data_IF_184248583741
#
_entry.id   IF_184248583741
#
_cell.length_a   1.000
_cell.length_b   1.000
_cell.length_c   1.000
_cell.angle_alpha   90.00
_cell.angle_beta   90.00
_cell.angle_gamma   90.00
#
_symmetry.space_group_name_H-M   'P 1'
#
loop_
_entity.id
_entity.type
_entity.pdbx_description
1 polymer ?
#
# COMPACT_ATOMS: atom_id res chain seq x y z
N UNK A 1 -17.52 5.92 -14.93
CA UNK A 1 -16.38 5.60 -15.68
C UNK A 1 -14.72 5.45 -14.50
N UNK A 2 -14.49 4.05 -14.02
CA UNK A 2 -13.35 3.85 -13.31
C UNK A 2 -11.77 4.76 -13.81
N UNK A 3 -11.15 5.46 -13.11
CA UNK A 3 -10.24 5.78 -13.59
C UNK A 3 -8.54 4.50 -13.04
N UNK A 4 -8.09 3.87 -14.10
CA UNK A 4 -6.66 3.59 -13.69
C UNK A 4 -5.32 4.50 -13.03
N UNK A 5 -5.72 4.43 -11.97
CA UNK A 5 -3.93 5.34 -11.58
C UNK A 5 -2.88 4.38 -11.65
N UNK A 6 -1.63 4.73 -11.85
CA UNK A 6 -0.35 3.90 -11.68
C UNK A 6 0.89 4.99 -10.89
N UNK A 7 1.09 4.29 -9.31
CA UNK A 7 1.50 5.48 -8.74
C UNK A 7 2.67 4.52 -8.27
N UNK A 8 4.50 5.39 -9.06
CA UNK A 8 5.88 4.77 -8.18
C UNK A 8 6.30 5.39 -7.08
N UNK A 9 6.94 4.19 -6.07
CA UNK A 9 7.55 4.82 -4.62
C UNK A 9 8.39 4.36 -4.14
N UNK A 10 9.56 4.83 -4.47
CA UNK A 10 11.02 4.72 -3.87
C UNK A 10 11.04 4.47 -2.39
N UNK A 11 11.24 3.16 -1.99
CA UNK A 11 10.84 3.08 -0.25
C UNK A 11 12.33 2.82 0.12
N UNK A 12 13.03 3.45 0.73
CA UNK A 12 14.89 3.13 1.36
C UNK A 12 14.30 2.32 2.93
N UNK A 13 13.27 2.35 3.38
CA UNK A 13 13.17 1.48 4.55
C UNK A 13 12.98 0.25 4.56
N UNK A 14 12.36 -0.33 3.18
CA UNK A 14 11.64 -1.82 2.90
C UNK A 14 12.88 -2.65 3.28
N UNK A 15 13.80 -2.82 4.08
CA UNK A 15 14.61 -3.43 4.44
C UNK A 15 14.99 -4.79 4.57
N UNK A 16 13.80 -5.47 5.08
CA UNK A 16 13.94 -6.80 5.83
C UNK A 16 12.41 -7.43 4.96
N UNK A 17 12.83 -8.82 4.61
CA UNK A 17 11.95 -9.92 3.53
C UNK A 17 10.49 -9.58 4.56
N UNK A 18 9.88 -9.48 5.90
CA UNK A 18 9.72 -9.30 6.61
C UNK A 18 8.47 -7.89 6.16
N UNK A 19 9.12 -6.97 6.35
CA UNK A 19 8.96 -5.84 6.20
C UNK A 19 8.05 -5.55 4.69
N UNK A 20 8.83 -6.21 3.75
CA UNK A 20 8.14 -6.17 2.81
C UNK A 20 6.97 -6.97 2.33
N UNK A 21 6.71 -8.45 2.91
CA UNK A 21 5.81 -9.34 3.07
C UNK A 21 4.43 -8.43 3.85
N UNK A 22 4.76 -7.57 4.84
CA UNK A 22 3.53 -6.60 5.73
C UNK A 22 3.42 -5.81 4.84
N UNK A 23 4.35 -5.16 3.68
CA UNK A 23 3.45 -3.92 3.10
C UNK A 23 2.61 -4.54 1.45
N UNK A 24 2.96 -5.50 1.08
CA UNK A 24 2.58 -6.06 0.11
C UNK A 24 0.98 -6.50 0.70
N UNK A 25 1.08 -7.22 2.05
CA UNK A 25 -0.40 -7.77 2.43
C UNK A 25 -1.17 -6.69 2.99
N UNK A 26 -0.43 -5.13 3.39
CA UNK A 26 -1.65 -4.42 3.90
C UNK A 26 -1.94 -3.56 2.54
N UNK A 27 -1.41 -3.48 1.35
CA UNK A 27 -1.63 -3.15 0.13
C UNK A 27 -2.27 -3.38 -0.45
N UNK A 28 -2.13 -4.98 -0.82
CA UNK A 28 -3.39 -5.60 -0.92
C UNK A 28 -4.98 -6.07 -0.39
N UNK A 29 -4.71 -5.27 1.01
CA UNK A 29 -6.10 -5.39 1.49
C UNK A 29 -7.12 -3.97 0.72
N UNK A 30 -6.33 -3.29 -0.18
CA UNK A 30 -6.89 -2.01 -0.04
C UNK A 30 -7.77 -2.10 -1.49
N UNK A 31 -9.08 -1.82 -1.30
CA UNK A 31 -10.23 -2.14 -2.55
C UNK A 31 -9.68 -0.95 -3.50
N UNK A 32 -9.78 -1.99 -4.57
CA UNK A 32 -9.33 -1.13 -6.26
C UNK A 32 -7.94 -1.35 -6.51
N UNK A 33 -7.03 -1.71 -5.86
CA UNK A 33 -5.71 -2.20 -6.77
C UNK A 33 -6.21 -3.45 -7.78
N UNK A 34 -5.14 -3.38 -8.87
CA UNK A 34 -5.57 -3.98 -9.61
C UNK A 34 -4.32 -4.83 -10.02
N UNK A 35 -2.88 -4.29 -9.38
CA UNK A 35 -1.56 -4.24 -9.67
C UNK A 35 -0.29 -4.11 -8.60
N UNK A 36 -0.06 -4.97 -8.02
CA UNK A 36 0.99 -5.07 -6.92
C UNK A 36 2.35 -5.24 -7.67
N UNK A 37 3.21 -4.54 -7.84
CA UNK A 37 4.84 -4.64 -8.19
C UNK A 37 5.88 -4.16 -7.52
N UNK A 38 6.77 -4.96 -6.62
CA UNK A 38 7.71 -4.74 -5.69
C UNK A 38 8.75 -5.21 -6.00
N UNK A 39 10.03 -3.89 -6.07
CA UNK A 39 11.30 -4.56 -6.46
C UNK A 39 12.08 -3.90 -5.39
N UNK A 40 12.66 -4.82 -4.88
CA UNK A 40 13.68 -4.72 -3.29
C UNK A 40 14.42 -4.60 -3.92
N UNK A 41 15.53 -4.87 -5.19
CA UNK A 41 16.55 -4.81 -5.54
C UNK A 41 16.93 -3.06 -5.60
N UNK A 42 15.69 -2.38 -6.65
CA UNK A 42 15.46 -0.90 -6.82
C UNK A 42 14.93 -0.06 -5.77
N UNK A 43 14.59 -1.07 -4.61
CA UNK A 43 13.63 -0.34 -3.86
C UNK A 43 12.22 0.64 -4.12
N UNK A 44 11.99 0.05 -4.92
CA UNK A 44 10.80 0.67 -5.82
C UNK A 44 9.23 -0.54 -5.55
N UNK A 45 8.39 0.61 -5.14
CA UNK A 45 7.19 -0.08 -5.29
C UNK A 45 6.38 0.69 -6.35
N UNK A 46 5.82 -0.05 -7.20
CA UNK A 46 4.58 0.21 -7.89
C UNK A 46 3.37 -0.30 -7.73
N UNK A 47 2.34 0.40 -7.81
CA UNK A 47 0.99 -0.10 -7.33
C UNK A 47 0.46 0.28 -8.49
N UNK A 48 -0.73 0.17 -9.25
CA UNK A 48 -1.97 0.06 -10.10
C UNK A 48 -3.54 -0.11 -9.30
N UNK A 49 -3.97 0.84 -9.52
CA UNK A 49 -5.16 0.98 -8.70
C UNK A 49 -6.68 1.76 -9.59
N UNK A 50 -7.81 1.49 -9.22
CA UNK A 50 -9.11 1.59 -9.96
C UNK A 50 -9.60 2.53 -9.21
N UNK A 51 -9.17 3.14 -8.46
CA UNK A 51 -10.09 4.12 -7.65
C UNK A 51 -9.76 5.12 -7.57
N UNK A 52 -10.11 6.70 -7.95
CA UNK A 52 -10.11 8.11 -7.88
C UNK A 52 -10.19 8.39 -6.63
N UNK A 53 -10.33 7.83 -5.33
CA UNK A 53 -10.55 8.21 -3.79
C UNK A 53 -9.25 7.56 -3.36
N UNK A 54 -8.34 6.58 -4.11
CA UNK A 54 -6.67 6.39 -3.18
C UNK A 54 -5.33 7.41 -4.08
N UNK A 55 -4.90 8.11 -3.18
CA UNK A 55 -4.15 9.26 -3.03
C UNK A 55 -2.71 8.18 -3.18
N UNK A 56 -1.60 8.99 -3.62
CA UNK A 56 -0.76 8.11 -3.63
C UNK A 56 0.24 8.60 -2.28
N UNK A 57 -0.59 9.89 -1.49
CA UNK A 57 0.00 10.18 -0.06
C UNK A 57 -0.69 8.94 0.89
N UNK A 58 -1.93 8.07 0.57
CA UNK A 58 -2.55 7.21 1.72
C UNK A 58 -1.74 5.89 1.27
N UNK A 59 -1.61 5.81 -0.01
CA UNK A 59 -0.36 4.67 -0.57
C UNK A 59 0.67 5.12 0.76
N UNK A 60 1.03 6.20 0.33
CA UNK A 60 2.51 6.11 1.16
C UNK A 60 2.52 6.06 2.64
N UNK A 61 1.48 6.42 3.17
CA UNK A 61 1.26 6.19 4.75
C UNK A 61 1.10 4.96 4.95
N UNK A 62 0.06 4.09 4.62
CA UNK A 62 -0.38 2.92 4.55
C UNK A 62 1.23 2.02 4.66
N UNK A 63 1.93 2.06 3.52
CA UNK A 63 3.63 1.16 3.63
C UNK A 63 3.92 1.79 5.07
N UNK A 64 4.54 2.99 5.57
CA UNK A 64 5.07 3.29 6.29
C UNK A 64 4.21 2.88 7.76
N UNK A 65 3.44 2.95 7.66
CA UNK A 65 2.36 2.07 8.78
C UNK A 65 2.48 0.63 9.26
N UNK A 66 3.02 -0.09 8.32
CA UNK A 66 2.76 -1.79 8.07
C UNK A 66 4.23 -1.93 8.49
N UNK A 67 5.08 -0.80 8.35
CA UNK A 67 6.44 -0.89 9.08
C UNK A 67 6.75 -0.82 10.09
N UNK A 68 6.24 0.33 10.61
CA UNK A 68 6.63 0.78 11.93
C UNK A 68 5.55 0.07 12.89
N UNK A 69 4.50 -0.30 12.85
CA UNK A 69 3.60 -1.00 13.67
C UNK A 69 3.13 -2.50 13.11
N UNK A 70 4.25 -3.10 12.58
CA UNK A 70 4.64 -4.23 12.38
C UNK A 70 3.03 -5.41 12.04
N UNK A 71 2.20 -4.48 12.69
CA UNK A 71 0.67 -5.22 12.69
C UNK A 71 0.10 -5.13 11.48
N UNK A 72 -0.20 -5.87 10.61
CA UNK A 72 -1.13 -5.10 9.47
C UNK A 72 -2.21 -5.74 9.94
N UNK A 73 -2.88 -4.64 10.59
CA UNK A 73 -4.38 -4.56 10.91
C UNK A 73 -5.55 -4.47 9.75
N UNK A 74 -6.27 -5.06 9.36
CA UNK A 74 -7.37 -5.15 8.43
C UNK A 74 -7.38 -3.28 8.47
N UNK A 75 -7.09 -2.84 7.68
CA UNK A 75 -7.86 -1.24 7.74
C UNK A 75 -8.35 -1.24 6.66
N UNK A 76 -9.79 -1.38 6.73
CA UNK A 76 -10.51 -1.45 4.89
C UNK A 76 -10.18 0.43 5.11
N UNK A 77 -10.01 0.55 3.87
CA UNK A 77 -9.94 2.43 3.33
C UNK A 77 -11.39 2.52 2.41
N UNK A 78 -12.27 2.41 3.18
CA UNK A 78 -13.43 3.38 2.40
C UNK A 78 -13.37 4.90 2.15
N UNK A 79 -13.20 5.20 1.24
CA UNK A 79 -13.40 6.78 1.53
C UNK A 79 -12.33 7.53 1.69
N UNK A 80 -11.05 7.24 1.84
CA UNK A 80 -9.91 7.33 2.24
C UNK A 80 -9.35 7.66 3.54
N UNK A 81 -10.62 6.93 4.60
CA UNK A 81 -10.19 6.90 6.15
C UNK A 81 -10.50 5.43 6.70
N UNK A 82 -9.15 5.15 7.28
CA UNK A 82 -8.49 3.61 7.81
C UNK A 82 -9.94 3.15 9.07
N UNK A 83 -10.46 2.62 8.96
CA UNK A 83 -11.43 1.63 9.53
C UNK A 83 -10.46 0.76 10.27
N UNK A 84 -10.31 0.10 11.51
CA UNK A 84 -10.38 -0.37 12.45
C UNK A 84 -11.14 -1.38 12.25
N UNK A 85 -11.48 -2.64 12.11
CA UNK A 85 -12.21 -3.88 12.56
C UNK A 85 -11.68 -4.09 13.64
N UNK A 86 -12.62 -4.09 14.95
CA UNK A 86 -12.62 -4.04 15.90
C UNK A 86 -12.38 -5.67 16.36
#
# INVERSE_FOLDING_TARGET
MNTIHTVKLKQSNMLCNRCLTNVVKALSLIEGIQELNVNLDKKLVKITYENDKLSKKVIREIINDSIVHGKVGKKIYIDNRAYRES
#
